data_IF_856679337551
#
_entry.id   IF_856679337551
#
_cell.length_a   1.000
_cell.length_b   1.000
_cell.length_c   1.000
_cell.angle_alpha   90.00
_cell.angle_beta   90.00
_cell.angle_gamma   90.00
#
_symmetry.space_group_name_H-M   'P 1'
#
loop_
_entity.id
_entity.type
_entity.pdbx_description
1 polymer ?
#
# COMPACT_ATOMS: atom_id res chain seq x y z
N UNK A 1 1.18 -24.03 -10.97
CA UNK A 1 0.37 -23.04 -10.38
C UNK A 1 -0.86 -24.32 -10.09
N UNK A 2 -1.01 -24.09 -8.18
CA UNK A 2 -2.39 -24.63 -7.79
C UNK A 2 -3.55 -24.24 -8.14
N UNK A 3 -4.48 -24.28 -8.30
CA UNK A 3 -6.04 -23.12 -8.60
C UNK A 3 -6.53 -22.28 -7.80
N UNK A 4 -5.71 -22.57 -6.52
CA UNK A 4 -5.90 -21.66 -5.71
C UNK A 4 -5.39 -20.08 -6.40
N UNK A 5 -4.07 -20.45 -6.83
CA UNK A 5 -3.17 -19.19 -6.69
C UNK A 5 -3.87 -18.38 -8.10
N UNK A 6 -4.35 -18.67 -9.40
CA UNK A 6 -5.30 -18.18 -10.40
C UNK A 6 -6.18 -17.60 -10.12
N UNK A 7 -7.03 -17.66 -8.73
CA UNK A 7 -7.96 -17.76 -8.34
C UNK A 7 -7.99 -16.04 -7.37
N UNK A 8 -6.24 -16.39 -6.99
CA UNK A 8 -6.13 -15.19 -6.27
C UNK A 8 -5.68 -13.91 -6.78
N UNK A 9 -4.77 -14.15 -8.14
CA UNK A 9 -4.37 -13.42 -9.40
C UNK A 9 -6.01 -12.53 -9.99
N UNK A 10 -6.72 -13.05 -10.04
CA UNK A 10 -8.14 -12.75 -11.32
C UNK A 10 -8.32 -11.80 -10.15
N UNK A 11 -8.74 -11.91 -8.62
CA UNK A 11 -9.15 -10.88 -8.13
C UNK A 11 -8.50 -10.00 -7.65
N UNK A 12 -6.90 -10.23 -7.46
CA UNK A 12 -6.15 -8.84 -7.73
C UNK A 12 -6.36 -7.80 -8.87
N UNK A 13 -6.34 -8.65 -9.68
CA UNK A 13 -6.16 -7.91 -11.18
C UNK A 13 -7.39 -6.91 -11.41
N UNK A 14 -8.34 -7.76 -10.75
CA UNK A 14 -9.97 -7.04 -11.03
C UNK A 14 -9.84 -5.46 -10.24
N UNK A 15 -9.52 -5.49 -8.95
CA UNK A 15 -9.42 -4.75 -8.04
C UNK A 15 -8.43 -3.32 -8.56
N UNK A 16 -7.77 -3.85 -9.09
CA UNK A 16 -6.40 -2.69 -9.96
C UNK A 16 -7.48 -2.04 -10.68
N UNK A 17 -7.94 -2.70 -11.61
CA UNK A 17 -8.56 -2.48 -12.77
C UNK A 17 -9.80 -1.13 -12.77
N UNK A 18 -10.60 -2.21 -11.54
CA UNK A 18 -11.47 -1.17 -10.96
C UNK A 18 -11.17 0.28 -10.73
N UNK A 19 -10.43 -0.06 -9.75
CA UNK A 19 -9.50 1.34 -9.12
C UNK A 19 -9.55 2.05 -10.04
N UNK A 20 -8.26 1.82 -10.98
CA UNK A 20 -8.23 2.73 -12.43
C UNK A 20 -9.25 3.23 -12.98
N UNK A 21 -10.63 2.93 -13.47
CA UNK A 21 -11.32 3.52 -14.09
C UNK A 21 -12.28 4.38 -13.07
N UNK A 22 -12.05 4.28 -11.63
CA UNK A 22 -12.62 5.32 -10.98
C UNK A 22 -11.91 6.67 -10.97
N UNK A 23 -10.61 6.44 -11.17
CA UNK A 23 -9.68 7.54 -11.16
C UNK A 23 -9.71 8.49 -12.26
N UNK A 24 -10.60 7.82 -13.23
CA UNK A 24 -10.41 8.69 -14.37
C UNK A 24 -12.01 9.80 -14.39
N UNK A 25 -12.56 9.54 -13.42
CA UNK A 25 -14.25 10.00 -13.20
C UNK A 25 -13.99 10.95 -12.12
N UNK A 26 -13.50 10.47 -10.88
CA UNK A 26 -14.00 11.06 -9.59
C UNK A 26 -12.50 10.69 -9.37
N UNK A 27 -11.18 11.93 -8.99
CA UNK A 27 -10.01 11.62 -8.37
C UNK A 27 -10.06 11.36 -7.17
N UNK A 28 -10.71 12.12 -6.79
CA UNK A 28 -10.61 12.68 -4.59
C UNK A 28 -11.14 10.81 -4.47
N UNK A 29 -12.09 10.61 -5.26
CA UNK A 29 -12.81 8.94 -4.59
C UNK A 29 -11.27 7.90 -4.99
N UNK A 30 -11.17 8.53 -6.09
CA UNK A 30 -10.31 7.34 -6.41
C UNK A 30 -8.88 7.35 -5.64
N UNK A 31 -8.61 8.73 -4.67
CA UNK A 31 -7.50 8.51 -4.20
C UNK A 31 -7.96 7.95 -2.80
N UNK A 32 -9.00 8.67 -1.91
CA UNK A 32 -9.61 7.10 -0.87
C UNK A 32 -8.84 5.81 -1.59
N UNK A 33 -10.21 5.11 -1.90
CA UNK A 33 -10.06 4.06 -3.17
C UNK A 33 -8.60 3.71 -2.80
N UNK A 34 -8.08 4.20 -3.55
CA UNK A 34 -6.32 3.76 -3.85
C UNK A 34 -5.61 3.47 -2.40
N UNK A 35 -5.97 4.68 -1.37
CA UNK A 35 -5.57 4.23 0.34
C UNK A 35 -6.24 3.06 0.41
N UNK A 36 -7.23 2.84 0.28
CA UNK A 36 -7.80 1.85 1.20
C UNK A 36 -7.28 0.38 0.79
N UNK A 37 -6.75 -0.25 2.30
CA UNK A 37 -5.63 -1.10 2.35
C UNK A 37 -6.58 -2.51 1.96
N UNK A 38 -7.23 -2.52 0.47
CA UNK A 38 -7.53 -3.79 -0.35
C UNK A 38 -6.09 -4.58 -0.03
N UNK A 39 -5.34 -4.70 -0.72
CA UNK A 39 -4.62 -5.32 -0.83
C UNK A 39 -4.03 -6.13 1.05
N UNK A 40 -3.54 -5.44 1.30
CA UNK A 40 -3.49 -5.34 3.36
C UNK A 40 -4.78 -6.32 4.03
N UNK A 41 -6.12 -5.95 3.43
CA UNK A 41 -7.20 -6.37 3.51
C UNK A 41 -6.81 -8.30 3.46
N UNK A 42 -7.27 -8.38 1.98
CA UNK A 42 -7.04 -9.40 1.53
C UNK A 42 -5.65 -10.63 1.81
N UNK A 43 -4.59 -9.90 2.63
CA UNK A 43 -3.75 -10.89 2.78
C UNK A 43 -3.81 -11.04 4.13
N UNK A 44 -4.60 -10.36 4.63
CA UNK A 44 -4.74 -10.57 6.09
C UNK A 44 -5.82 -11.58 6.17
N UNK A 45 -6.90 -11.37 5.08
CA UNK A 45 -7.96 -12.72 5.45
C UNK A 45 -6.97 -14.12 4.95
N UNK A 46 -6.46 -14.34 3.89
CA UNK A 46 -5.37 -15.02 3.38
C UNK A 46 -4.79 -15.95 4.95
N UNK A 47 -3.60 -14.91 5.34
CA UNK A 47 -2.93 -15.21 6.51
C UNK A 47 -3.76 -16.16 7.87
N UNK A 48 -5.11 -15.10 7.97
CA UNK A 48 -5.55 -16.25 9.18
C UNK A 48 -6.77 -16.88 8.72
N UNK A 49 -6.82 -17.43 7.31
CA UNK A 49 -7.71 -18.96 7.01
C UNK A 49 -6.49 -19.91 6.76
N UNK A 50 -5.32 -19.57 6.54
CA UNK A 50 -4.20 -20.15 6.42
C UNK A 50 -3.54 -20.49 7.88
N UNK A 51 -3.75 -20.03 8.62
CA UNK A 51 -3.40 -20.08 9.99
C UNK A 51 -4.30 -19.74 11.10
N UNK A 52 -5.29 -20.14 11.40
CA UNK A 52 -6.48 -19.44 12.11
C UNK A 52 -6.08 -19.33 13.65
N UNK A 53 -5.50 -20.01 13.94
CA UNK A 53 -4.95 -19.95 15.55
C UNK A 53 -3.46 -18.68 15.96
N UNK A 54 -2.94 -18.58 14.93
CA UNK A 54 -2.02 -18.06 15.03
C UNK A 54 -2.43 -16.36 15.73
N UNK A 55 -2.55 -15.88 16.39
CA UNK A 55 -2.73 -14.60 16.65
C UNK A 55 -1.37 -13.75 17.10
N UNK A 56 -0.17 -14.41 17.21
CA UNK A 56 1.30 -13.51 17.59
C UNK A 56 1.18 -13.23 15.95
N UNK A 57 1.02 -13.98 14.65
CA UNK A 57 1.64 -13.43 13.24
C UNK A 57 0.16 -12.59 12.61
N UNK A 58 -1.35 -12.69 13.21
CA UNK A 58 -1.96 -11.57 12.98
C UNK A 58 -1.65 -10.19 13.55
N UNK A 59 -1.12 -10.40 14.87
CA UNK A 59 -0.39 -9.18 15.84
C UNK A 59 0.70 -8.22 14.93
N UNK A 60 1.77 -9.15 14.39
CA UNK A 60 2.99 -8.90 13.90
C UNK A 60 2.56 -8.10 12.64
N UNK A 61 1.39 -8.88 11.68
CA UNK A 61 1.09 -8.59 10.45
C UNK A 61 0.54 -7.20 10.66
N UNK A 62 -0.73 -7.18 11.15
CA UNK A 62 -1.08 -5.73 11.84
C UNK A 62 -0.36 -4.26 12.39
N UNK A 63 0.52 -4.66 12.93
CA UNK A 63 1.79 -4.09 13.00
C UNK A 63 2.62 -3.35 12.51
N UNK A 64 2.81 -4.72 11.39
CA UNK A 64 3.62 -4.14 9.96
C UNK A 64 3.03 -3.20 9.29
N UNK A 65 1.70 -3.49 8.93
CA UNK A 65 0.79 -3.00 8.08
C UNK A 65 0.35 -1.17 8.45
N UNK A 66 0.18 -1.36 10.21
CA UNK A 66 0.29 -0.17 10.44
C UNK A 66 1.05 0.93 10.35
N UNK A 67 2.57 0.30 11.13
CA UNK A 67 3.53 1.16 10.96
C UNK A 67 3.86 1.59 9.34
N UNK A 68 3.39 0.66 8.62
CA UNK A 68 4.11 0.75 7.07
C UNK A 68 3.11 2.09 6.61
N UNK A 69 1.88 2.18 7.09
CA UNK A 69 1.05 3.51 6.91
C UNK A 69 2.05 4.73 6.66
N UNK A 70 3.04 4.84 7.54
CA UNK A 70 3.87 5.97 8.02
C UNK A 70 4.70 6.51 6.57
N UNK A 71 5.73 5.67 6.23
CA UNK A 71 6.06 6.26 4.59
C UNK A 71 5.40 6.32 3.86
N UNK A 72 4.09 5.89 3.66
CA UNK A 72 3.23 5.63 2.65
C UNK A 72 2.04 6.99 2.22
N UNK A 73 2.39 8.04 3.97
CA UNK A 73 1.79 9.40 4.13
C UNK A 73 2.92 9.76 3.53
N UNK A 74 4.02 9.93 4.12
CA UNK A 74 5.08 10.67 2.98
C UNK A 74 5.20 10.65 1.53
N UNK A 75 5.04 9.04 1.20
CA UNK A 75 5.24 9.56 -0.15
C UNK A 75 4.03 10.28 -1.03
N UNK A 76 2.82 10.33 -0.45
CA UNK A 76 1.42 10.84 -1.13
C UNK A 76 1.85 12.36 -1.16
N UNK A 77 2.37 12.69 0.34
CA UNK A 77 2.36 14.50 1.09
C UNK A 77 4.01 14.88 0.06
N UNK A 78 4.98 14.11 -0.52
CA UNK A 78 6.00 14.41 -0.95
C UNK A 78 5.34 14.91 -2.89
N UNK A 79 4.54 13.62 -3.49
CA UNK A 79 4.04 13.57 -4.14
C UNK A 79 3.06 14.98 -4.32
N UNK A 80 1.66 14.79 -3.36
CA UNK A 80 1.18 15.96 -4.05
C UNK A 80 2.16 17.25 -3.65
N UNK A 81 3.03 17.33 -3.11
CA UNK A 81 3.46 18.74 -2.74
C UNK A 81 4.91 19.36 -4.43
N UNK A 82 4.77 17.76 -4.71
CA UNK A 82 5.90 18.02 -6.26
C UNK A 82 4.88 18.14 -7.56
N UNK A 83 3.72 17.75 -7.04
CA UNK A 83 2.82 17.87 -8.35
C UNK A 83 2.21 19.72 -8.89
N UNK A 84 1.86 19.78 -6.89
CA UNK A 84 1.49 21.15 -7.02
C UNK A 84 2.63 22.33 -7.39
N UNK A 85 3.79 21.58 -7.56
CA UNK A 85 4.69 22.87 -8.21
C UNK A 85 5.28 22.52 -9.37
N UNK A 86 4.13 21.70 -10.39
CA UNK A 86 4.05 21.51 -11.49
C UNK A 86 5.65 20.66 -12.17
N UNK A 87 6.11 19.84 -11.09
CA UNK A 87 6.98 18.88 -11.75
C UNK A 87 6.60 17.92 -12.22
N UNK A 88 7.41 17.11 -13.61
CA UNK A 88 7.51 16.14 -14.32
C UNK A 88 7.19 14.64 -13.41
N UNK A 89 6.88 13.76 -13.97
CA UNK A 89 6.35 12.40 -13.37
C UNK A 89 7.34 11.40 -13.02
N UNK A 90 8.54 12.02 -13.20
CA UNK A 90 9.85 11.19 -13.17
C UNK A 90 10.63 11.94 -11.66
N UNK A 91 9.82 13.06 -11.98
CA UNK A 91 11.23 13.92 -10.38
C UNK A 91 10.13 13.21 -9.29
N UNK A 92 8.45 13.51 -9.66
CA UNK A 92 8.06 13.24 -8.78
C UNK A 92 7.84 11.89 -7.68
N UNK A 93 8.24 10.88 -8.78
CA UNK A 93 8.69 9.49 -8.52
C UNK A 93 9.81 9.51 -7.73
N UNK A 94 10.94 9.82 -8.32
CA UNK A 94 11.85 10.12 -7.77
C UNK A 94 12.27 10.61 -6.21
N UNK A 95 11.04 12.01 -6.25
CA UNK A 95 11.59 12.53 -4.76
C UNK A 95 11.10 11.71 -3.91
N UNK A 96 9.47 11.23 -4.50
CA UNK A 96 8.34 10.51 -3.20
C UNK A 96 9.05 9.00 -3.60
N UNK A 97 9.59 8.00 -3.40
CA UNK A 97 10.15 7.38 -3.28
C UNK A 97 11.87 7.18 -2.43
N UNK A 98 12.25 8.15 -2.84
CA UNK A 98 13.54 8.74 -1.84
C UNK A 98 13.02 8.89 -0.45
N UNK A 99 12.23 9.72 -0.41
CA UNK A 99 11.42 9.93 0.60
C UNK A 99 10.89 8.99 2.08
N UNK A 100 10.61 8.26 1.00
CA UNK A 100 9.79 6.83 1.31
C UNK A 100 10.93 5.94 2.40
N UNK A 101 12.10 5.68 1.15
CA UNK A 101 13.11 5.21 1.80
C UNK A 101 13.50 5.52 2.65
N UNK A 102 13.93 6.56 2.77
CA UNK A 102 14.58 7.24 4.16
C UNK A 102 13.68 7.17 5.08
N UNK A 103 12.11 7.48 5.51
CA UNK A 103 11.26 7.37 5.79
C UNK A 103 11.27 5.77 6.78
N UNK A 104 11.35 4.81 5.84
CA UNK A 104 11.10 3.32 6.06
C UNK A 104 12.59 2.86 6.83
N UNK A 105 13.76 3.37 6.58
CA UNK A 105 15.11 3.63 7.43
C UNK A 105 15.13 3.75 8.72
N UNK A 106 14.92 5.00 8.65
CA UNK A 106 14.52 5.90 9.57
C UNK A 106 13.68 4.60 10.71
N UNK A 107 11.85 4.45 10.44
CA UNK A 107 11.28 3.73 11.03
C UNK A 107 12.37 2.20 11.58
N UNK A 108 12.46 1.66 10.44
CA UNK A 108 13.14 0.62 10.76
C UNK A 108 14.06 0.47 11.98
N UNK A 109 14.91 1.50 12.22
CA UNK A 109 16.12 1.87 12.82
C UNK A 109 15.61 2.11 14.09
N UNK A 110 14.73 3.13 14.09
CA UNK A 110 13.98 2.93 15.72
C UNK A 110 13.05 1.87 16.31
N UNK A 111 12.55 0.75 15.68
CA UNK A 111 12.01 -0.36 15.96
C UNK A 111 12.95 -1.39 16.31
N UNK A 112 14.46 -1.23 15.33
CA UNK A 112 15.15 -2.31 16.29
C UNK A 112 16.06 -1.74 17.30
N UNK A 113 16.02 -1.11 17.92
CA UNK A 113 16.35 -0.76 18.89
C UNK A 113 15.61 -0.72 20.27
#
# INVERSE_FOLDING_TARGET
MRVSDVIKLLISVSVIVFCTQIGRKLPTLAGLVAVMPLTGLIVLVWLYTDNPDNFNLMNDYTKGALWGILPSILFFLTAFICFRKHLSLWIVLCASFAVWLIAAFIHQWLLHK
#
